data_IF_664677284865
#
_entry.id   IF_664677284865
#
_cell.length_a   1.000
_cell.length_b   1.000
_cell.length_c   1.000
_cell.angle_alpha   90.00
_cell.angle_beta   90.00
_cell.angle_gamma   90.00
#
_symmetry.space_group_name_H-M   'P 1'
#
loop_
_entity.id
_entity.type
_entity.pdbx_description
1 polymer ?
#
# COMPACT_ATOMS: atom_id res chain seq x y z
N UNK A 1 -11.71 4.53 8.28
CA UNK A 1 -11.06 4.74 9.42
C UNK A 1 -9.83 4.10 10.37
N UNK A 2 -10.74 2.48 10.06
CA UNK A 2 -9.86 1.31 10.35
C UNK A 2 -8.61 1.23 9.21
N UNK A 3 -9.32 0.98 8.29
CA UNK A 3 -7.55 1.00 7.14
C UNK A 3 -6.50 1.91 7.23
N UNK A 4 -7.13 2.89 8.19
CA UNK A 4 -5.88 3.69 7.66
C UNK A 4 -5.25 3.24 8.85
N UNK A 5 -5.83 3.14 10.00
CA UNK A 5 -4.54 2.63 11.72
C UNK A 5 -4.36 1.23 11.01
N UNK A 6 -4.86 0.31 10.10
CA UNK A 6 -3.94 -0.85 9.62
C UNK A 6 -3.00 -0.44 8.86
N UNK A 7 -3.16 0.54 8.10
CA UNK A 7 -1.87 0.90 6.84
C UNK A 7 -1.03 1.54 7.62
N UNK A 8 -1.42 2.32 9.12
CA UNK A 8 -0.21 3.14 9.62
C UNK A 8 0.82 1.86 10.87
N UNK A 9 -0.10 0.59 10.96
CA UNK A 9 0.82 0.01 11.47
C UNK A 9 1.38 -0.86 10.59
N UNK A 10 1.17 -1.54 9.40
CA UNK A 10 1.92 -2.08 8.41
C UNK A 10 2.99 -1.03 7.65
N UNK A 11 3.08 0.22 7.55
CA UNK A 11 4.36 1.29 7.74
C UNK A 11 5.00 0.81 9.29
N UNK A 12 4.69 0.76 10.25
CA UNK A 12 5.51 0.68 11.38
C UNK A 12 6.00 -0.61 11.45
N UNK A 13 5.65 -1.74 11.23
CA UNK A 13 6.31 -3.11 11.03
C UNK A 13 7.05 -3.41 9.88
N UNK A 14 7.06 -2.45 8.82
CA UNK A 14 7.86 -2.52 7.75
C UNK A 14 9.23 -1.57 7.83
N UNK A 15 8.97 -0.70 8.88
CA UNK A 15 9.82 0.27 9.37
C UNK A 15 10.68 -0.57 10.55
N UNK A 16 10.06 -1.12 11.33
CA UNK A 16 10.80 -2.18 12.16
C UNK A 16 11.70 -3.44 11.48
N UNK A 17 11.15 -3.94 10.50
CA UNK A 17 11.96 -5.04 10.07
C UNK A 17 13.14 -4.61 8.90
N UNK A 18 12.61 -3.59 8.27
CA UNK A 18 13.61 -3.13 7.23
C UNK A 18 14.82 -2.07 7.60
N UNK A 19 14.70 -1.34 8.84
CA UNK A 19 14.83 0.04 9.03
C UNK A 19 15.08 1.03 8.33
N UNK A 20 14.12 1.20 7.29
CA UNK A 20 13.38 1.92 5.97
C UNK A 20 12.39 2.31 6.14
N UNK A 21 11.87 3.36 5.85
CA UNK A 21 10.40 3.79 5.10
C UNK A 21 10.33 3.22 3.60
N UNK A 22 8.79 2.08 3.72
CA UNK A 22 8.35 2.29 2.29
C UNK A 22 8.12 3.57 1.57
N UNK A 23 8.63 3.74 0.13
CA UNK A 23 8.11 4.42 -0.77
C UNK A 23 6.82 4.07 -1.28
N UNK A 24 5.73 5.11 -1.43
CA UNK A 24 4.33 4.12 -2.36
C UNK A 24 4.39 5.03 -3.70
N UNK A 25 4.04 4.51 -4.54
CA UNK A 25 3.98 5.31 -6.07
C UNK A 25 2.34 4.87 -6.34
N UNK A 26 1.92 5.84 -6.38
CA UNK A 26 0.22 5.31 -7.09
C UNK A 26 0.28 5.86 -8.47
N UNK A 27 -0.51 5.21 -9.07
CA UNK A 27 -1.19 5.63 -10.54
C UNK A 27 -3.06 5.36 -10.53
N UNK A 28 -3.56 5.72 -10.70
CA UNK A 28 -5.30 6.01 -11.40
C UNK A 28 -5.00 5.51 -12.52
N UNK A 29 -5.63 4.12 -12.27
CA UNK A 29 -5.72 3.49 -13.68
C UNK A 29 -7.43 3.38 -13.91
N UNK A 30 -8.25 2.99 -15.11
CA UNK A 30 -9.37 3.10 -15.84
C UNK A 30 -10.45 2.84 -14.80
N UNK A 31 -10.13 1.71 -13.70
CA UNK A 31 -11.66 1.87 -12.76
C UNK A 31 -10.63 1.63 -10.87
N UNK A 32 -10.01 2.39 -10.84
CA UNK A 32 -9.14 2.51 -9.63
C UNK A 32 -7.76 2.71 -9.58
N UNK A 33 -7.44 1.96 -8.39
CA UNK A 33 -5.84 3.03 -7.69
C UNK A 33 -4.70 1.83 -7.79
N UNK A 34 -3.90 1.84 -8.47
CA UNK A 34 -2.54 1.00 -8.69
C UNK A 34 -1.79 1.60 -7.57
N UNK A 35 -1.18 0.72 -6.80
CA UNK A 35 0.04 1.20 -5.90
C UNK A 35 0.99 0.35 -5.66
N UNK A 36 2.56 0.73 -6.06
CA UNK A 36 3.58 0.04 -5.82
C UNK A 36 4.24 0.33 -4.36
N UNK A 37 5.10 -0.69 -3.76
CA UNK A 37 6.36 -0.28 -2.84
C UNK A 37 7.13 -0.27 -3.19
N UNK A 38 8.17 0.46 -2.91
CA UNK A 38 9.52 0.07 -3.01
C UNK A 38 10.45 0.76 -1.33
N UNK A 39 11.78 -0.40 -1.46
CA UNK A 39 12.71 -0.11 -0.56
C UNK A 39 13.76 1.50 -0.38
N UNK A 40 13.57 1.08 -2.03
CA UNK A 40 14.77 2.65 -2.33
C UNK A 40 13.63 2.56 -4.42
N UNK A 41 14.34 3.88 -4.58
CA UNK A 41 13.84 4.33 -5.70
C UNK A 41 13.68 3.70 -6.79
N UNK A 42 14.41 2.53 -7.16
CA UNK A 42 14.77 1.80 -8.53
C UNK A 42 14.34 0.36 -8.08
N UNK A 43 13.58 -0.04 -7.07
CA UNK A 43 13.08 -1.61 -7.12
C UNK A 43 11.84 -1.76 -6.49
N UNK A 44 11.01 -1.97 -7.22
CA UNK A 44 9.77 -2.46 -6.60
C UNK A 44 9.40 -3.41 -6.11
N UNK A 45 9.08 -3.54 -4.88
CA UNK A 45 8.69 -4.89 -3.72
C UNK A 45 7.55 -5.36 -4.29
N UNK A 46 6.29 -4.59 -4.58
CA UNK A 46 5.22 -5.41 -4.27
C UNK A 46 4.13 -4.20 -4.67
N UNK A 47 3.04 -4.58 -5.66
CA UNK A 47 1.86 -3.92 -6.34
C UNK A 47 0.84 -4.53 -5.34
N UNK A 48 0.00 -3.15 -5.57
CA UNK A 48 -1.61 -3.34 -5.04
C UNK A 48 -2.91 -2.85 -6.24
N UNK A 49 -3.99 -3.42 -5.82
CA UNK A 49 -4.43 -2.82 -6.60
C UNK A 49 -6.08 -2.89 -6.11
N UNK A 50 -6.59 -1.79 -5.76
CA UNK A 50 -8.25 -1.37 -5.29
C UNK A 50 -9.28 -0.93 -6.58
N UNK A 51 -10.69 -1.30 -6.50
CA UNK A 51 -10.95 -1.04 -7.85
C UNK A 51 -12.37 -0.28 -7.33
N UNK A 52 -12.74 0.42 -7.72
CA UNK A 52 -13.81 1.56 -7.49
C UNK A 52 -14.93 1.62 -8.92
N UNK A 53 -16.27 1.55 -9.38
CA UNK A 53 -16.73 1.74 -9.86
C UNK A 53 -17.55 3.15 -9.94
N UNK A 54 -17.59 3.97 -8.82
CA UNK A 54 -17.95 5.07 -8.55
C UNK A 54 -17.02 6.51 -8.35
N UNK A 55 -16.29 6.68 -7.94
CA UNK A 55 -14.98 7.79 -7.48
C UNK A 55 -14.16 7.11 -6.58
N UNK A 56 -12.57 7.65 -7.30
CA UNK A 56 -11.58 7.77 -6.33
C UNK A 56 -11.62 8.48 -5.24
N UNK A 57 -11.47 8.16 -4.17
CA UNK A 57 -11.11 8.23 -2.78
C UNK A 57 -9.76 8.01 -1.79
N UNK A 58 -9.97 8.84 -0.70
CA UNK A 58 -8.79 8.59 -0.05
C UNK A 58 -8.89 7.18 0.50
N UNK A 59 -9.94 6.07 0.74
CA UNK A 59 -9.96 4.69 0.93
C UNK A 59 -9.77 4.51 0.20
N UNK A 60 -10.04 4.75 -1.32
CA UNK A 60 -9.30 3.58 -2.62
C UNK A 60 -7.55 3.56 -2.41
N UNK A 61 -7.05 4.59 -2.09
CA UNK A 61 -6.23 4.56 -1.99
C UNK A 61 -5.29 3.38 -0.69
N UNK A 62 -5.71 3.83 0.50
CA UNK A 62 -5.20 3.35 1.64
C UNK A 62 -5.59 1.80 1.37
N UNK A 63 -6.78 1.31 0.57
CA UNK A 63 -7.03 -0.12 0.23
C UNK A 63 -5.88 -0.78 -0.72
N UNK A 64 -5.52 0.35 -2.05
CA UNK A 64 -4.62 0.23 -2.41
C UNK A 64 -3.24 -0.27 -1.99
N UNK A 65 -2.69 0.46 -1.25
CA UNK A 65 -1.76 0.46 -0.69
C UNK A 65 -1.32 -0.69 1.00
N UNK A 66 -2.69 -1.05 1.09
CA UNK A 66 -2.85 -2.21 2.03
C UNK A 66 -2.55 -3.53 1.25
N UNK A 67 -3.51 -3.81 -0.10
CA UNK A 67 -3.16 -4.81 -0.79
C UNK A 67 -1.84 -5.40 -1.62
N UNK A 68 -1.45 -4.39 -1.60
CA UNK A 68 0.62 -3.83 -1.72
C UNK A 68 1.24 -4.53 -0.43
N UNK A 69 1.35 -4.17 0.73
CA UNK A 69 1.86 -5.14 1.40
C UNK A 69 0.93 -6.23 1.83
N UNK A 70 -0.15 -6.72 1.52
CA UNK A 70 -0.49 -8.20 1.49
C UNK A 70 0.42 -9.36 0.43
N UNK A 71 0.52 -8.13 -0.27
CA UNK A 71 0.94 -9.20 -1.91
C UNK A 71 2.61 -9.29 -1.20
N UNK A 72 3.35 -8.49 -0.63
CA UNK A 72 4.73 -8.85 -0.41
C UNK A 72 4.50 -9.43 1.08
N UNK A 73 3.93 -9.58 1.88
CA UNK A 73 3.85 -10.06 3.39
C UNK A 73 2.85 -9.93 3.96
N UNK A 74 2.18 -10.60 4.20
CA UNK A 74 0.69 -10.33 5.29
C UNK A 74 1.08 -10.22 6.17
N UNK A 75 2.27 -10.54 7.20
CA UNK A 75 2.77 -10.64 8.37
C UNK A 75 2.95 -8.88 8.62
N UNK A 76 2.98 -8.34 8.01
CA UNK A 76 3.16 -6.15 8.03
C UNK A 76 1.63 -6.39 8.80
N UNK A 77 0.41 -6.34 8.38
CA UNK A 77 -0.88 -6.13 8.67
C UNK A 77 -1.16 -7.03 10.11
N UNK A 78 -0.53 -8.18 10.84
CA UNK A 78 -0.52 -8.61 12.06
C UNK A 78 0.10 -8.00 12.85
#
# INVERSE_FOLDING_TARGET
>A
MENQKLLNKAIKNFVGKYKKYPFFKTTEIACGIKTEIYLQQDCILSVGYSNTNNKIDNETFVLSALEAFKNFDLDFLN
#
